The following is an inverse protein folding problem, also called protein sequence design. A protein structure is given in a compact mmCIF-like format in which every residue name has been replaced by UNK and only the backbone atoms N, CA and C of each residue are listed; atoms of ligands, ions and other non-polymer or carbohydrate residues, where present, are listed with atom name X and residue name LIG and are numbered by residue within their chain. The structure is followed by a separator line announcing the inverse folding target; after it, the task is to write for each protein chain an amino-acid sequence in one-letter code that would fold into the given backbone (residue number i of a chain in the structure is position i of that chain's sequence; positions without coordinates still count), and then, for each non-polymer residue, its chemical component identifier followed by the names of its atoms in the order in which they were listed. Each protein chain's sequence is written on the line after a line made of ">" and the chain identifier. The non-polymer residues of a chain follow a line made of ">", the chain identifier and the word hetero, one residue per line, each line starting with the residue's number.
data_IF_509212481317
#
_entry.id   IF_509212481317
#
_cell.length_a   1.000
_cell.length_b   1.000
_cell.length_c   1.000
_cell.angle_alpha   90.00
_cell.angle_beta   90.00
_cell.angle_gamma   90.00
#
_symmetry.space_group_name_H-M   'P 1'
#
loop_
_entity.id
_entity.type
_entity.pdbx_description
1 polymer ?
#
# COMPACT_ATOMS: atom_id res chain seq x y z
N UNK A 1 -11.81 4.75 4.27
CA UNK A 1 -11.17 6.07 3.10
C UNK A 1 -12.70 6.71 3.23
N UNK A 2 -12.50 8.15 2.96
CA UNK A 2 -13.66 9.06 3.49
C UNK A 2 -13.84 9.64 1.56
N UNK A 3 -15.03 9.13 1.36
CA UNK A 3 -15.78 9.63 0.00
C UNK A 3 -16.26 10.68 -0.20
N UNK A 4 -16.46 11.38 -1.08
CA UNK A 4 -17.58 12.53 -1.55
C UNK A 4 -19.11 11.80 -1.29
N UNK A 5 -19.60 12.66 -0.40
CA UNK A 5 -21.17 12.49 -0.52
C UNK A 5 -21.67 11.80 0.74
N UNK A 6 -20.18 10.68 1.56
CA UNK A 6 -20.80 9.76 2.86
C UNK A 6 -20.74 10.61 4.27
N UNK A 7 -21.17 10.71 4.93
CA UNK A 7 -21.22 11.18 6.45
C UNK A 7 -20.21 9.79 7.21
N UNK A 8 -19.91 8.98 6.89
CA UNK A 8 -19.27 8.09 7.65
C UNK A 8 -18.40 7.37 6.37
N UNK A 9 -17.01 7.18 6.50
CA UNK A 9 -16.54 6.66 6.18
C UNK A 9 -16.80 4.96 5.70
N UNK A 10 -15.81 4.45 3.99
CA UNK A 10 -15.66 3.17 3.35
C UNK A 10 -14.93 2.32 4.61
N UNK A 11 -15.41 0.97 4.50
CA UNK A 11 -14.13 -0.02 4.88
C UNK A 11 -13.99 -0.98 4.07
N UNK A 12 -13.12 -1.12 3.47
CA UNK A 12 -12.19 -1.79 2.70
C UNK A 12 -11.66 -3.16 3.05
N UNK A 13 -11.97 -4.23 2.88
CA UNK A 13 -10.95 -5.37 3.43
C UNK A 13 -10.36 -6.23 2.50
N UNK A 14 -9.17 -6.36 2.44
CA UNK A 14 -8.44 -7.42 1.71
C UNK A 14 -7.60 -8.64 2.18
N UNK A 15 -8.11 -9.72 1.75
CA UNK A 15 -7.34 -11.14 2.36
C UNK A 15 -6.54 -11.90 2.15
N UNK A 16 -5.89 -11.27 0.45
CA UNK A 16 -4.82 -11.81 -0.66
C UNK A 16 -5.66 -13.19 -1.20
N UNK A 17 -6.93 -13.34 -0.72
CA UNK A 17 -8.07 -15.20 -1.55
C UNK A 17 -8.94 -14.27 -2.40
N UNK A 18 -9.56 -13.59 -2.43
CA UNK A 18 -10.96 -13.07 -2.63
C UNK A 18 -10.73 -11.71 -3.10
N UNK A 19 -11.86 -11.26 -3.69
CA UNK A 19 -11.61 -9.82 -4.40
C UNK A 19 -12.14 -8.80 -2.89
N UNK A 20 -11.33 -7.67 -3.05
CA UNK A 20 -11.61 -6.58 -1.90
C UNK A 20 -12.64 -6.60 -1.49
N UNK A 21 -13.46 -6.49 -0.38
CA UNK A 21 -14.82 -5.93 -0.23
C UNK A 21 -14.64 -4.88 0.59
N UNK A 22 -16.03 -4.35 0.14
CA UNK A 22 -16.25 -2.51 0.75
C UNK A 22 -17.88 -2.77 1.50
N UNK A 23 -17.46 -2.27 2.47
CA UNK A 23 -18.54 -2.11 3.30
C UNK A 23 -18.98 -0.42 3.44
N UNK A 24 -20.31 -0.14 3.22
CA UNK A 24 -20.39 1.10 3.29
C UNK A 24 -21.77 1.67 4.07
N UNK A 25 -21.89 2.61 4.90
CA UNK A 25 -22.78 3.08 5.93
C UNK A 25 -23.21 4.19 5.28
N UNK A 26 -24.96 4.63 4.48
CA UNK A 26 -25.42 5.19 4.37
C UNK A 26 -26.60 5.97 5.46
N UNK A 27 -26.56 7.23 5.63
CA UNK A 27 -27.74 8.07 6.21
C UNK A 27 -27.35 8.71 7.54
N UNK A 28 -27.90 9.65 7.92
CA UNK A 28 -27.68 10.36 9.08
C UNK A 28 -28.48 10.15 10.44
N UNK A 29 -28.15 10.06 11.18
CA UNK A 29 -29.31 10.16 12.56
C UNK A 29 -28.69 8.54 13.66
N UNK A 30 -29.95 8.15 13.83
CA UNK A 30 -29.94 7.08 14.77
C UNK A 30 -29.22 5.57 14.06
N UNK A 31 -28.53 5.09 14.61
CA UNK A 31 -28.01 3.55 13.90
C UNK A 31 -29.09 2.45 13.51
N UNK A 32 -30.43 2.98 13.98
CA UNK A 32 -31.42 2.09 13.53
C UNK A 32 -32.02 2.60 11.60
N UNK A 33 -31.89 3.90 11.43
CA UNK A 33 -32.03 4.44 10.12
C UNK A 33 -30.91 4.56 9.45
N UNK A 34 -29.92 3.85 9.51
CA UNK A 34 -28.91 3.65 8.57
C UNK A 34 -28.90 2.63 7.81
N UNK A 35 -28.56 2.86 6.32
CA UNK A 35 -28.38 1.68 5.40
C UNK A 35 -26.76 0.95 5.02
N UNK A 36 -26.60 -0.15 5.46
CA UNK A 36 -25.20 -1.23 5.26
C UNK A 36 -25.39 -1.55 4.15
N UNK A 37 -24.24 -1.00 3.53
CA UNK A 37 -24.15 -1.70 1.59
C UNK A 37 -23.09 -2.53 1.85
N UNK A 38 -23.37 -3.36 0.63
CA UNK A 38 -21.88 -4.37 0.88
C UNK A 38 -21.35 -4.48 -0.87
N UNK A 39 -20.02 -4.45 -1.12
CA UNK A 39 -19.82 -4.61 -2.29
C UNK A 39 -18.36 -5.53 -2.76
N UNK A 40 -18.27 -6.27 -3.55
CA UNK A 40 -16.62 -6.79 -3.86
C UNK A 40 -16.55 -5.68 -4.65
N UNK A 41 -15.31 -4.98 -4.87
CA UNK A 41 -14.35 -4.50 -5.56
C UNK A 41 -13.52 -5.32 -6.33
N UNK A 42 -13.62 -5.28 -7.72
CA UNK A 42 -12.62 -5.87 -8.97
C UNK A 42 -11.69 -5.02 -8.81
N UNK A 43 -10.60 -5.33 -8.84
CA UNK A 43 -9.01 -4.20 -9.15
C UNK A 43 -9.04 -4.78 -10.44
N UNK A 44 -8.71 -5.69 -10.78
CA UNK A 44 -8.48 -6.23 -12.32
C UNK A 44 -8.93 -7.88 -12.67
N UNK A 45 -9.90 -7.11 -13.46
CA UNK A 45 -11.22 -8.77 -13.58
C UNK A 45 -11.39 -9.22 -12.73
N UNK A 46 -10.93 -10.68 -12.38
CA UNK A 46 -11.68 -11.88 -11.40
C UNK A 46 -10.63 -11.77 -10.54
N UNK A 47 -9.50 -11.06 -10.32
CA UNK A 47 -8.16 -11.12 -9.25
C UNK A 47 -8.51 -10.48 -8.14
N UNK A 48 -7.51 -11.17 -7.27
CA UNK A 48 -7.97 -10.48 -5.87
C UNK A 48 -6.48 -9.82 -5.63
N UNK A 49 -6.60 -8.93 -4.64
CA UNK A 49 -5.09 -8.02 -3.97
C UNK A 49 -5.27 -8.50 -2.34
N UNK A 50 -3.63 -8.63 -2.22
CA UNK A 50 -2.91 -8.84 -1.55
C UNK A 50 -3.17 -7.63 0.21
N UNK A 51 -2.30 -6.24 -0.77
CA UNK A 51 -2.59 -5.23 0.13
C UNK A 51 -3.32 -4.28 -0.41
N UNK A 52 -3.78 -3.75 0.18
CA UNK A 52 -4.55 -2.38 0.22
C UNK A 52 -4.24 -1.16 0.88
N UNK A 53 -4.33 -0.08 0.89
CA UNK A 53 -4.16 0.95 1.82
C UNK A 53 -4.93 2.37 0.75
N UNK A 54 -5.29 3.42 1.61
CA UNK A 54 -5.58 4.95 0.56
C UNK A 54 -3.93 5.55 0.74
N UNK A 55 -4.67 6.40 -0.09
CA UNK A 55 -4.01 7.89 -0.33
C UNK A 55 -4.46 8.92 -1.43
N UNK A 56 -4.40 9.77 -0.76
CA UNK A 56 -4.70 10.77 -1.66
C UNK A 56 -6.01 10.86 -2.18
N UNK A 57 -7.50 10.10 -1.27
CA UNK A 57 -8.24 10.19 -1.75
C UNK A 57 -8.39 9.22 -3.12
N UNK A 58 -7.57 8.35 -3.62
CA UNK A 58 -7.82 6.94 -4.07
C UNK A 58 -7.14 5.72 -2.92
N UNK A 59 -8.14 4.73 -3.31
CA UNK A 59 -7.66 3.27 -2.94
C UNK A 59 -7.21 2.58 -3.63
N UNK A 60 -5.99 2.27 -3.49
CA UNK A 60 -4.73 1.82 -3.58
C UNK A 60 -4.49 0.04 -3.01
N UNK A 61 -4.20 -0.57 -4.59
CA UNK A 61 -4.27 -2.19 -4.45
C UNK A 61 -3.42 -2.51 -4.86
N UNK A 62 -2.57 -3.19 -4.59
CA UNK A 62 -1.15 -4.22 -4.76
C UNK A 62 -0.70 -5.56 -4.23
N UNK A 63 -0.19 -6.39 -5.12
CA UNK A 63 0.19 -7.98 -4.99
C UNK A 63 -1.09 -8.46 -5.34
N UNK A 64 -1.44 -7.98 -6.85
CA UNK A 64 -2.78 -8.78 -7.86
C UNK A 64 -2.25 -10.10 -8.22
N UNK A 65 -2.72 -11.14 -8.20
CA UNK A 65 -2.50 -12.28 -8.95
C UNK A 65 -1.83 -12.67 -10.20
N UNK A 66 -1.09 -13.04 -10.48
CA UNK A 66 -0.12 -12.65 -11.82
C UNK A 66 0.09 -11.22 -12.17
N UNK A 67 0.33 -10.48 -11.52
CA UNK A 67 0.49 -8.77 -11.85
C UNK A 67 1.12 -8.82 -10.58
N UNK A 68 1.89 -9.24 -9.67
CA UNK A 68 2.22 -8.83 -8.49
C UNK A 68 3.04 -7.86 -7.91
N UNK A 69 3.92 -7.16 -9.03
CA UNK A 69 4.58 -6.28 -9.53
C UNK A 69 3.59 -4.75 -9.56
N UNK A 70 2.73 -5.01 -9.75
CA UNK A 70 1.57 -3.53 -10.53
C UNK A 70 0.57 -3.04 -8.97
N UNK A 71 1.32 -1.72 -9.01
CA UNK A 71 0.47 -0.96 -7.98
C UNK A 71 -0.78 -0.21 -8.77
N UNK A 72 -2.12 -1.00 -8.27
CA UNK A 72 -3.44 0.04 -8.83
C UNK A 72 -4.21 1.04 -8.10
N UNK A 73 -4.46 1.95 -8.86
CA UNK A 73 -5.24 2.95 -8.18
C UNK A 73 -6.94 3.28 -8.20
N UNK A 74 -7.92 3.24 -7.28
CA UNK A 74 -8.67 3.66 -7.74
C UNK A 74 -9.38 4.86 -8.89
N UNK A 75 -10.30 5.60 -9.32
CA UNK A 75 -10.63 6.55 -9.21
C UNK A 75 -10.57 7.47 -7.88
N UNK A 76 -10.34 8.90 -8.26
CA UNK A 76 -10.52 10.15 -6.90
C UNK A 76 -11.62 9.75 -6.27
N UNK A 77 -11.78 9.66 -5.42
CA UNK A 77 -13.64 9.36 -4.12
C UNK A 77 -13.94 8.35 -4.50
N UNK A 78 -13.42 7.36 -5.32
CA UNK A 78 -14.98 6.07 -5.27
C UNK A 78 -13.61 4.82 -5.13
N UNK A 79 -13.24 4.36 -3.83
CA UNK A 79 -13.15 3.18 -4.04
C UNK A 79 -13.46 1.39 -4.47
N UNK A 80 -14.31 2.24 -5.02
CA UNK A 80 -14.65 0.54 -5.71
C UNK A 80 -14.86 0.61 -7.44
N UNK A 81 -13.91 1.47 -8.22
CA UNK A 81 -14.08 2.04 -9.34
C UNK A 81 -12.26 2.20 -9.63
N UNK A 82 -12.06 1.00 -10.21
CA UNK A 82 -10.76 1.08 -10.80
C UNK A 82 -10.48 0.74 -12.32
N UNK A 83 -11.76 1.48 -13.05
CA UNK A 83 -11.84 1.21 -14.52
C UNK A 83 -11.43 2.62 -14.77
N UNK A 84 -12.98 3.61 -13.96
CA UNK A 84 -13.01 4.83 -14.56
C UNK A 84 -11.84 5.74 -15.13
N UNK A 85 -11.97 6.75 -15.49
CA UNK A 85 -11.33 7.84 -15.62
C UNK A 85 -10.87 8.61 -14.41
N UNK A 86 -9.22 8.47 -14.31
CA UNK A 86 -8.55 8.63 -13.29
C UNK A 86 -7.85 7.50 -12.63
N UNK A 87 -8.65 6.56 -12.54
CA UNK A 87 -8.08 5.36 -12.08
C UNK A 87 -7.12 4.83 -13.10
N UNK A 88 -6.00 3.76 -12.32
CA UNK A 88 -4.74 3.45 -13.08
C UNK A 88 -3.72 2.51 -12.61
N UNK A 89 -2.69 2.25 -13.07
CA UNK A 89 -2.25 1.05 -12.78
C UNK A 89 -0.55 1.58 -13.17
N UNK A 90 0.71 1.37 -12.11
CA UNK A 90 1.76 1.74 -12.36
C UNK A 90 2.37 0.23 -11.65
N UNK A 91 3.61 -0.31 -12.83
CA UNK A 91 4.18 -1.55 -13.07
C UNK A 91 5.74 -0.96 -12.74
N UNK A 92 6.12 -2.01 -11.34
CA UNK A 92 7.34 -1.81 -11.22
C UNK A 92 8.38 -3.06 -11.64
N UNK A 93 9.61 -2.98 -11.68
CA UNK A 93 10.68 -3.93 -12.42
C UNK A 93 10.46 -5.23 -11.30
N UNK A 94 9.87 -5.52 -9.74
CA UNK A 94 10.44 -6.12 -8.91
C UNK A 94 8.91 -6.05 -8.24
N UNK A 95 8.88 -7.35 -7.22
CA UNK A 95 7.68 -8.02 -6.75
C UNK A 95 7.36 -6.74 -5.84
N UNK A 96 6.11 -6.38 -5.81
CA UNK A 96 5.54 -5.47 -4.36
C UNK A 96 4.80 -6.72 -3.27
N UNK A 97 6.11 -6.26 -2.29
CA UNK A 97 5.53 -7.09 -1.03
C UNK A 97 4.77 -6.22 0.11
N UNK A 98 4.49 -5.48 0.13
CA UNK A 98 3.72 -3.97 0.62
C UNK A 98 3.38 -2.82 0.21
N UNK A 99 2.44 -2.18 0.77
CA UNK A 99 2.32 -0.57 0.51
C UNK A 99 2.02 0.28 1.57
N UNK A 100 2.59 1.07 1.65
CA UNK A 100 2.35 2.19 3.08
C UNK A 100 2.19 3.33 3.15
N UNK A 101 0.74 4.21 3.24
CA UNK A 101 1.04 5.50 3.56
C UNK A 101 1.63 5.78 4.57
N UNK A 102 2.23 6.78 4.19
CA UNK A 102 3.14 7.61 5.59
C UNK A 102 3.06 9.29 5.01
N UNK A 103 2.80 10.05 5.93
CA UNK A 103 3.15 11.45 5.83
C UNK A 103 2.07 11.77 4.70
N UNK A 104 2.96 12.55 3.23
CA UNK A 104 2.31 12.38 1.97
C UNK A 104 2.61 12.05 0.93
N UNK A 105 3.29 10.66 1.47
CA UNK A 105 4.06 9.84 0.41
C UNK A 105 3.77 8.67 0.60
N UNK A 106 3.36 8.08 -0.76
CA UNK A 106 2.98 6.63 -1.01
C UNK A 106 3.93 5.24 -1.35
N UNK A 107 4.56 4.73 0.40
CA UNK A 107 5.75 3.78 -0.07
C UNK A 107 5.49 2.67 -0.53
N UNK A 108 5.72 1.97 -1.82
CA UNK A 108 5.81 0.77 -2.46
C UNK A 108 7.20 -0.42 -1.69
N UNK A 109 6.93 -1.37 -0.88
CA UNK A 109 8.08 -2.04 -0.44
C UNK A 109 8.10 -3.30 -1.58
N UNK A 110 9.42 -3.79 -2.32
CA UNK A 110 9.33 -4.46 -2.73
C UNK A 110 10.53 -5.92 -2.40
N UNK A 111 10.55 -6.45 -3.28
CA UNK A 111 11.02 -8.08 -2.64
C UNK A 111 12.98 -7.60 -2.57
N UNK A 112 13.27 -6.64 -3.57
CA UNK A 112 15.03 -6.11 -4.14
C UNK A 112 14.56 -4.67 -3.43
N UNK A 113 13.75 -3.64 -3.89
CA UNK A 113 13.72 -2.67 -3.66
C UNK A 113 12.51 -1.59 -2.86
N UNK A 114 12.92 -0.41 -2.66
CA UNK A 114 11.80 0.11 -2.04
C UNK A 114 11.42 1.39 -2.98
N UNK A 115 10.20 2.03 -3.45
CA UNK A 115 9.85 3.16 -3.99
C UNK A 115 8.79 3.90 -3.38
N UNK A 116 8.54 5.47 -4.09
CA UNK A 116 7.18 5.40 -3.86
C UNK A 116 6.15 5.87 -5.32
N UNK A 117 5.06 6.12 -4.67
CA UNK A 117 4.13 6.37 -6.04
C UNK A 117 4.03 7.91 -5.71
N UNK A 118 4.17 8.39 -7.22
CA UNK A 118 3.79 10.18 -6.57
C UNK A 118 2.96 10.48 -7.80
N UNK A 119 2.67 12.34 -7.43
CA UNK A 119 1.35 12.66 -8.69
C UNK A 119 0.33 11.45 -9.20
N UNK A 120 -0.23 11.14 -8.29
CA UNK A 120 -1.21 9.55 -8.45
C UNK A 120 -3.12 10.66 -8.94
N UNK A 121 -2.74 12.10 -8.54
CA UNK A 121 -4.19 12.79 -9.37
C UNK A 121 -3.84 13.43 -10.84
N UNK A 122 -2.90 13.01 -11.35
CA UNK A 122 -2.45 13.12 -12.96
C UNK A 122 -1.93 12.03 -13.57
N UNK A 123 -2.66 11.69 -14.03
CA UNK A 123 -2.73 10.10 -15.01
C UNK A 123 -1.21 10.91 -15.79
N UNK A 124 -1.16 11.91 -16.28
CA UNK A 124 0.21 12.21 -17.53
C UNK A 124 1.23 12.55 -16.51
N UNK A 125 1.61 12.61 -14.97
CA UNK A 125 2.61 12.51 -14.72
C UNK A 125 2.76 11.47 -13.53
N UNK A 126 1.60 10.88 -12.74
CA UNK A 126 1.89 9.71 -12.20
C UNK A 126 2.74 8.52 -12.36
N UNK A 127 3.75 8.73 -11.30
CA UNK A 127 4.74 8.11 -11.74
C UNK A 127 5.68 7.41 -10.48
N UNK A 128 6.34 6.00 -10.44
CA UNK A 128 7.04 5.07 -9.23
C UNK A 128 8.68 5.88 -9.71
N UNK A 129 9.00 6.18 -7.99
CA UNK A 129 10.62 6.79 -7.72
C UNK A 129 11.23 5.66 -7.12
N UNK A 130 12.15 5.45 -7.22
CA UNK A 130 13.35 4.95 -6.14
C UNK A 130 13.80 5.87 -4.82
N UNK A 131 13.38 5.06 -4.29
CA UNK A 131 13.54 5.10 -2.76
C UNK A 131 15.50 4.65 -2.58
N UNK A 132 15.33 3.30 -2.28
CA UNK A 132 16.31 2.62 -2.12
C UNK A 132 16.23 1.32 -3.08
N UNK A 133 17.74 1.11 -3.72
CA UNK A 133 17.63 -0.21 -4.60
C UNK A 133 18.63 -1.31 -3.73
N UNK A 134 18.59 -2.33 -4.24
CA UNK A 134 19.15 -3.30 -3.23
C UNK A 134 18.75 -4.07 -1.74
N UNK A 135 17.88 -3.12 -1.50
CA UNK A 135 17.05 -3.33 -0.17
C UNK A 135 15.30 -3.21 -0.65
N UNK A 136 14.99 -4.78 0.31
CA UNK A 136 13.93 -5.16 -0.26
C UNK A 136 13.40 -5.07 1.04
N UNK A 137 11.94 -5.47 1.26
CA UNK A 137 11.03 -6.12 2.28
C UNK A 137 10.59 -7.41 2.35
N UNK A 138 10.72 -8.16 3.52
CA UNK A 138 10.63 -9.83 3.28
C UNK A 138 9.22 -9.75 3.50
N UNK A 139 8.47 -9.07 4.10
CA UNK A 139 7.02 -9.24 4.79
C UNK A 139 6.31 -7.87 4.63
N UNK A 140 5.40 -7.29 4.06
CA UNK A 140 4.46 -6.12 4.20
C UNK A 140 3.96 -6.21 5.64
N UNK A 141 3.70 -7.18 6.18
CA UNK A 141 2.94 -7.59 8.09
C UNK A 141 4.39 -6.62 8.71
N UNK A 142 5.75 -6.52 8.29
CA UNK A 142 6.19 -6.13 9.28
C UNK A 142 6.09 -4.61 9.23
N UNK A 143 5.94 -3.97 8.25
CA UNK A 143 5.83 -2.21 7.49
C UNK A 143 4.89 -1.69 9.08
N UNK A 144 6.06 -1.12 9.79
CA UNK A 144 4.96 -0.03 10.68
C UNK A 144 5.84 1.18 11.13
N UNK A 145 4.87 2.00 11.50
CA UNK A 145 5.20 3.30 12.10
C UNK A 145 5.80 3.34 13.16
N UNK A 146 7.05 3.76 13.74
CA UNK A 146 7.30 4.26 14.79
C UNK A 146 8.32 5.26 14.54
N UNK A 147 8.12 6.38 15.78
CA UNK A 147 9.40 7.58 16.04
C UNK A 147 8.97 8.34 14.83
N UNK A 148 8.34 8.50 14.34
CA UNK A 148 8.09 9.26 12.54
C UNK A 148 9.03 8.82 11.86
N UNK A 149 8.94 7.77 11.45
CA UNK A 149 9.92 6.88 10.34
C UNK A 149 9.14 5.64 10.28
N UNK A 150 9.02 5.04 8.72
CA UNK A 150 8.68 3.45 8.73
C UNK A 150 9.91 2.77 9.02
N UNK A 151 9.34 1.37 10.00
CA UNK A 151 10.57 0.20 10.17
C UNK A 151 9.85 -1.02 9.41
N UNK A 152 11.03 -1.63 8.78
CA UNK A 152 10.56 -2.56 7.74
C UNK A 152 11.71 -3.44 8.15
N UNK A 153 11.40 -5.29 8.00
CA UNK A 153 12.16 -6.15 8.14
C UNK A 153 13.06 -6.57 6.55
N UNK A 154 14.13 -6.41 6.93
CA UNK A 154 14.81 -6.43 5.59
C UNK A 154 15.62 -7.65 5.59
N UNK A 155 16.55 -8.35 4.42
CA UNK A 155 17.22 -9.38 4.57
C UNK A 155 18.02 -9.66 6.00
N UNK A 156 18.30 -8.18 5.86
CA UNK A 156 19.41 -8.29 6.99
C UNK A 156 18.94 -7.75 8.23
N UNK A 157 17.79 -7.23 9.04
CA UNK A 157 17.34 -6.99 9.64
C UNK A 157 16.23 -6.09 9.74
N UNK A 158 15.74 -5.81 10.94
CA UNK A 158 15.34 -3.96 10.86
C UNK A 158 15.82 -2.87 10.95
N UNK A 159 14.99 -2.62 9.34
CA UNK A 159 15.78 -0.87 8.72
C UNK A 159 15.16 0.29 9.25
N UNK A 160 14.67 1.30 8.62
CA UNK A 160 14.09 2.07 8.59
C UNK A 160 14.47 2.77 6.96
N UNK A 161 13.06 3.57 6.94
CA UNK A 161 12.96 4.01 5.04
C UNK A 161 14.07 5.17 5.09
N UNK A 162 13.87 6.35 6.37
CA UNK A 162 14.48 7.30 6.22
C UNK A 162 16.53 6.67 6.33
N UNK A 163 16.42 5.83 7.31
CA UNK A 163 18.11 5.71 6.87
C UNK A 163 18.40 4.49 5.90
N UNK A 164 17.43 3.90 5.26
CA UNK A 164 18.04 2.91 4.09
C UNK A 164 18.23 4.31 2.82
N UNK A 165 17.41 5.19 2.66
CA UNK A 165 17.13 6.47 1.43
C UNK A 165 18.62 7.02 1.91
N UNK A 166 19.06 7.78 2.94
CA UNK A 166 20.71 8.24 3.07
C UNK A 166 21.66 7.61 2.56
N UNK A 167 21.34 6.38 2.68
CA UNK A 167 22.95 5.64 2.61
C UNK A 167 22.82 5.06 1.18
N UNK A 168 22.97 5.68 -0.12
CA UNK A 168 23.62 5.54 -1.36
C UNK A 168 25.03 4.38 -1.57
N UNK A 169 25.51 4.10 -0.28
CA UNK A 169 26.74 3.28 0.06
C UNK A 169 27.02 3.09 1.41
N UNK A 170 27.26 1.77 1.67
CA UNK A 170 28.21 1.35 3.17
C UNK A 170 27.63 1.91 4.29
N UNK A 171 27.36 0.90 5.28
CA UNK A 171 27.04 0.33 6.48
C UNK A 171 25.76 0.50 7.00
N UNK A 172 24.96 -0.10 6.55
CA UNK A 172 23.58 -0.16 6.86
C UNK A 172 23.00 0.03 8.88
N UNK A 173 22.70 1.06 9.27
CA UNK A 173 22.40 0.97 10.09
C UNK A 173 21.32 0.30 10.55
N UNK A 174 21.14 -1.12 10.77
CA UNK A 174 20.11 -2.26 11.25
C UNK A 174 19.98 -2.07 12.27
N UNK A 175 18.85 -1.63 12.77
CA UNK A 175 18.42 -1.41 14.06
C UNK A 175 18.32 -2.54 15.37
N UNK A 176 18.42 -3.89 14.21
CA UNK A 176 18.53 -4.76 15.10
C UNK A 176 19.85 -5.54 15.37
N UNK A 177 20.96 -5.27 14.99
CA UNK A 177 22.57 -5.24 14.58
C UNK A 177 22.81 -6.44 16.40
N UNK A 178 21.82 -5.97 17.49
CA UNK A 178 22.50 -7.03 18.46
C UNK A 178 21.42 -8.06 18.30
N UNK A 179 20.97 -8.33 17.51
CA UNK A 179 19.98 -9.21 18.03
C UNK A 179 20.26 -10.20 16.21
N UNK A 180 20.46 -9.37 15.73
CA UNK A 180 20.92 -10.01 14.21
C UNK A 180 20.96 -11.78 14.34
N UNK A 181 21.88 -12.16 14.95
CA UNK A 181 22.23 -13.54 15.12
C UNK A 181 20.94 -14.46 15.05
N UNK A 182 19.75 -13.70 15.78
CA UNK A 182 18.98 -14.62 16.19
C UNK A 182 17.60 -14.39 15.00
N UNK A 183 17.71 -13.20 14.16
CA UNK A 183 17.03 -13.26 12.86
C UNK A 183 17.44 -13.97 11.81
N UNK A 184 18.76 -14.08 11.64
CA UNK A 184 19.21 -14.87 10.68
C UNK A 184 18.79 -16.36 10.41
N UNK A 185 18.09 -17.04 12.20
CA UNK A 185 18.54 -18.54 11.81
C UNK A 185 16.70 -18.81 12.03
N UNK A 186 16.20 -17.54 11.39
CA UNK A 186 14.63 -18.22 10.90
C UNK A 186 14.10 -18.33 9.63
#
# INVERSE_FOLDING_TARGET
>A
FEGAGHDYGDIVIADGANKPFMCRMEGTGALSSRTYHSKQITVDSTKYATFITSHDHHLIAAGVEGNENTVYYSVYNDPSDFGGTGAGAVTISDRVVGIRGFREDLFVFCENSIHKLININDAQTVAIVPVAENVGCLSGYSIQEIGGDLIFLAPDGLRTVAGTARIGDVELGTISKQIQPLLTDL
#
